data_IF_034105257033
#
_entry.id   IF_034105257033
#
_cell.length_a   1.000
_cell.length_b   1.000
_cell.length_c   1.000
_cell.angle_alpha   90.00
_cell.angle_beta   90.00
_cell.angle_gamma   90.00
#
_symmetry.space_group_name_H-M   'P 1'
#
loop_
_entity.id
_entity.type
_entity.pdbx_description
1 polymer ?
#
# COMPACT_ATOMS: atom_id res chain seq x y z
N UNK A 1 8.92 -17.47 -9.19
CA UNK A 1 10.33 -16.76 -8.92
C UNK A 1 11.31 -16.93 -7.82
N UNK A 2 10.94 -17.06 -6.61
CA UNK A 2 12.02 -17.51 -5.64
C UNK A 2 12.40 -18.58 -5.78
N UNK A 3 11.75 -19.54 -5.58
CA UNK A 3 12.23 -21.05 -6.32
C UNK A 3 12.58 -21.29 -7.45
N UNK A 4 12.77 -20.47 -8.18
CA UNK A 4 13.65 -20.74 -9.17
C UNK A 4 15.04 -19.90 -9.64
N UNK A 5 14.92 -19.02 -8.52
CA UNK A 5 16.64 -18.32 -8.75
C UNK A 5 17.16 -19.11 -7.64
N UNK A 6 16.73 -19.21 -6.29
CA UNK A 6 17.22 -19.27 -4.98
C UNK A 6 16.87 -21.05 -4.33
N UNK A 7 16.40 -21.71 -5.30
CA UNK A 7 15.66 -23.06 -4.51
C UNK A 7 14.73 -23.35 -3.53
N UNK A 8 14.62 -24.14 -2.78
CA UNK A 8 13.55 -24.09 -1.67
C UNK A 8 13.67 -24.01 -0.53
N UNK A 9 15.10 -23.67 -0.18
CA UNK A 9 15.55 -23.73 1.63
C UNK A 9 15.44 -22.44 1.92
N UNK A 10 15.12 -21.63 1.20
CA UNK A 10 15.31 -20.15 1.26
C UNK A 10 13.59 -20.11 2.61
N UNK A 11 12.93 -20.72 2.59
CA UNK A 11 11.25 -21.20 2.95
C UNK A 11 11.72 -21.54 4.13
N UNK A 12 12.67 -22.03 5.06
CA UNK A 12 12.80 -22.62 6.36
C UNK A 12 13.96 -21.55 6.66
N UNK A 13 14.94 -21.46 6.11
CA UNK A 13 15.91 -20.65 5.85
C UNK A 13 15.76 -19.08 5.46
N UNK A 14 15.65 -17.68 6.29
CA UNK A 14 14.93 -16.41 5.25
C UNK A 14 16.75 -16.18 4.72
N UNK A 15 17.83 -16.27 5.47
CA UNK A 15 19.34 -16.25 5.03
C UNK A 15 19.68 -15.97 3.89
N UNK A 16 19.10 -17.14 2.90
CA UNK A 16 19.22 -17.12 2.02
C UNK A 16 18.74 -16.36 1.14
N UNK A 17 17.94 -15.46 1.40
CA UNK A 17 17.07 -14.21 0.15
C UNK A 17 18.29 -13.53 0.01
N UNK A 18 19.53 -13.08 1.12
CA UNK A 18 21.00 -12.04 0.64
C UNK A 18 21.87 -12.94 -0.84
N UNK A 19 21.30 -14.52 -1.25
CA UNK A 19 21.83 -14.58 -2.51
C UNK A 19 21.05 -13.45 -3.81
N UNK A 20 19.55 -12.62 -3.56
CA UNK A 20 19.01 -12.27 -4.77
C UNK A 20 20.13 -10.98 -4.69
N UNK A 21 20.83 -10.76 -3.87
CA UNK A 21 21.78 -9.02 -4.00
C UNK A 21 22.60 -9.70 -5.56
N UNK A 22 22.84 -11.08 -5.79
CA UNK A 22 23.70 -11.24 -7.39
C UNK A 22 22.97 -11.00 -8.34
N UNK A 23 21.58 -10.82 -8.29
CA UNK A 23 20.21 -10.93 -9.36
C UNK A 23 19.93 -9.11 -9.56
N UNK A 24 20.61 -8.56 -8.30
CA UNK A 24 19.73 -6.72 -8.81
C UNK A 24 19.75 -6.54 -9.83
N UNK A 25 20.76 -6.49 -10.68
CA UNK A 25 20.57 -5.79 -12.25
C UNK A 25 20.22 -7.14 -13.23
N UNK A 26 19.94 -8.10 -12.82
CA UNK A 26 19.45 -9.36 -14.07
C UNK A 26 17.57 -8.62 -14.47
N UNK A 27 17.81 -8.51 -15.68
CA UNK A 27 16.03 -8.23 -16.18
C UNK A 27 15.20 -9.01 -15.79
N UNK A 28 15.40 -9.99 -16.10
CA UNK A 28 14.56 -11.06 -15.65
C UNK A 28 14.25 -11.26 -14.67
N UNK A 29 15.01 -10.87 -14.13
CA UNK A 29 14.05 -11.27 -11.87
C UNK A 29 13.54 -10.08 -11.76
N UNK A 30 14.09 -9.13 -11.98
CA UNK A 30 12.91 -7.68 -12.22
C UNK A 30 12.19 -8.11 -12.68
N UNK A 31 11.82 -8.11 -13.87
CA UNK A 31 10.42 -8.47 -14.71
C UNK A 31 9.40 -9.39 -14.11
N UNK A 32 10.13 -10.69 -13.27
CA UNK A 32 9.19 -11.68 -12.06
C UNK A 32 8.82 -10.71 -11.15
N UNK A 33 9.48 -10.15 -11.04
CA UNK A 33 9.06 -9.42 -9.48
C UNK A 33 8.09 -8.82 -9.74
N UNK A 34 8.09 -7.53 -10.95
CA UNK A 34 7.59 -6.44 -11.23
C UNK A 34 6.01 -7.44 -11.47
N UNK A 35 6.28 -8.35 -11.86
CA UNK A 35 4.77 -9.08 -12.53
C UNK A 35 4.51 -9.51 -11.35
N UNK A 36 4.74 -10.17 -10.41
CA UNK A 36 3.96 -10.95 -9.22
C UNK A 36 3.71 -9.75 -8.25
N UNK A 37 4.31 -8.56 -8.10
CA UNK A 37 3.94 -7.57 -7.63
C UNK A 37 2.17 -7.21 -7.74
N UNK A 38 2.35 -6.93 -9.20
CA UNK A 38 0.92 -6.52 -10.23
C UNK A 38 0.24 -7.02 -10.05
N UNK A 39 0.44 -9.08 -10.19
CA UNK A 39 -0.70 -9.79 -9.74
C UNK A 39 -1.51 -9.54 -8.28
N UNK A 40 -0.65 -9.31 -7.70
CA UNK A 40 -0.48 -9.26 -5.97
C UNK A 40 -1.72 -7.65 -6.09
N UNK A 41 -1.51 -6.40 -6.46
CA UNK A 41 -2.16 -5.82 -6.54
C UNK A 41 -3.40 -5.81 -7.87
N UNK A 42 -3.75 -6.54 -8.63
CA UNK A 42 -5.15 -7.07 -9.19
C UNK A 42 -6.26 -7.55 -8.29
N UNK A 43 -4.94 -9.17 -7.47
CA UNK A 43 -6.12 -9.47 -6.27
C UNK A 43 -6.91 -8.42 -5.40
N UNK A 44 -5.67 -7.76 -4.99
CA UNK A 44 -6.25 -6.56 -4.01
C UNK A 44 -7.31 -5.60 -4.73
N UNK A 45 -7.22 -5.39 -5.60
CA UNK A 45 -7.76 -4.19 -6.13
C UNK A 45 -9.36 -5.13 -6.17
N UNK A 46 -9.04 -6.47 -7.15
CA UNK A 46 -10.56 -7.30 -6.57
C UNK A 46 -11.29 -7.55 -5.37
N UNK A 47 -10.27 -7.60 -4.42
CA UNK A 47 -11.04 -7.94 -2.63
C UNK A 47 -11.35 -6.28 -2.37
N UNK A 48 -10.77 -5.19 -2.69
CA UNK A 48 -11.77 -4.26 -2.35
C UNK A 48 -12.47 -3.75 -2.99
N UNK A 49 -12.84 -3.70 -4.55
CA UNK A 49 -14.21 -3.94 -5.25
C UNK A 49 -15.04 -4.61 -4.23
N UNK A 50 -15.13 -5.64 -4.19
CA UNK A 50 -15.78 -6.85 -3.49
C UNK A 50 -16.41 -6.39 -2.19
N UNK A 51 -15.68 -6.30 -1.19
CA UNK A 51 -15.50 -5.41 0.05
C UNK A 51 -16.38 -4.19 0.31
N UNK A 52 -15.95 -3.00 -0.57
CA UNK A 52 -15.69 -2.09 0.07
C UNK A 52 -16.64 -1.02 -1.49
N UNK A 53 -16.69 -1.66 -2.08
CA UNK A 53 -17.60 -1.56 -3.44
C UNK A 53 -16.85 0.00 -4.30
N UNK A 54 -15.49 -0.26 -3.83
CA UNK A 54 -14.97 0.88 -4.65
C UNK A 54 -13.82 0.40 -5.48
N UNK A 55 -13.66 0.54 -6.89
CA UNK A 55 -13.21 0.22 -7.81
C UNK A 55 -10.98 0.94 -7.90
N UNK A 56 -10.37 0.26 -7.90
CA UNK A 56 -9.18 1.03 -7.76
C UNK A 56 -7.96 0.58 -8.49
N UNK A 57 -7.46 1.17 -9.13
CA UNK A 57 -6.42 1.08 -10.44
C UNK A 57 -4.85 0.48 -9.85
N UNK A 58 -4.85 -0.94 -10.26
CA UNK A 58 -3.51 -2.07 -9.65
C UNK A 58 -2.49 -0.82 -10.66
N UNK A 59 -2.36 -0.56 -11.34
CA UNK A 59 -1.26 0.25 -11.85
C UNK A 59 -0.67 1.58 -11.47
N UNK A 60 -1.41 1.94 -10.42
CA UNK A 60 -1.43 2.68 -9.37
C UNK A 60 -0.40 2.37 -8.36
N UNK A 61 0.01 3.40 -7.52
CA UNK A 61 1.04 3.20 -6.60
C UNK A 61 0.17 2.44 -5.45
N UNK A 62 0.46 1.75 -4.63
CA UNK A 62 -0.99 1.33 -3.28
C UNK A 62 0.48 2.02 -2.31
N UNK A 63 -0.04 2.75 -1.81
CA UNK A 63 0.29 3.31 -0.51
C UNK A 63 -0.25 2.87 0.99
N UNK A 64 0.56 2.16 1.63
CA UNK A 64 -0.43 1.10 2.52
C UNK A 64 0.20 1.40 3.95
N UNK A 65 -0.74 1.60 5.04
CA UNK A 65 -0.83 1.74 6.00
C UNK A 65 -1.06 0.80 6.94
N UNK A 66 -0.68 -0.57 7.17
CA UNK A 66 -1.79 -1.43 8.02
C UNK A 66 -1.06 -1.60 9.43
N UNK A 67 -1.81 -1.43 10.64
CA UNK A 67 -1.31 -1.20 11.47
C UNK A 67 -2.65 -1.23 13.00
N UNK A 68 -2.47 -1.46 14.03
CA UNK A 68 -3.42 -0.57 15.11
C UNK A 68 -3.79 0.77 15.03
N UNK A 69 -5.01 1.32 15.06
CA UNK A 69 -5.05 3.15 15.05
C UNK A 69 -4.56 3.39 16.51
N UNK A 70 -3.71 4.35 16.33
CA UNK A 70 -3.00 4.80 17.47
C UNK A 70 -2.36 6.37 17.12
N UNK A 71 -2.53 6.75 18.19
CA UNK A 71 -1.69 8.51 17.51
C UNK A 71 -0.12 8.40 17.48
N UNK A 72 0.24 6.75 18.16
CA UNK A 72 1.98 7.59 18.21
C UNK A 72 2.25 6.18 17.08
N UNK A 73 1.09 5.41 16.21
CA UNK A 73 2.00 5.12 15.25
C UNK A 73 1.08 5.63 13.50
N UNK A 74 0.93 7.09 13.88
CA UNK A 74 0.78 8.27 13.25
C UNK A 74 0.08 8.13 11.67
N UNK A 75 -1.20 7.55 11.77
CA UNK A 75 -2.14 7.57 10.85
C UNK A 75 -2.56 8.77 10.73
N UNK A 76 -2.83 9.56 11.30
CA UNK A 76 -3.06 11.30 11.51
C UNK A 76 -2.22 11.54 10.41
N UNK A 77 -0.80 11.71 10.87
CA UNK A 77 0.02 12.53 9.89
C UNK A 77 0.13 11.49 8.28
N UNK A 78 -0.03 10.27 7.78
CA UNK A 78 -0.31 10.21 6.57
C UNK A 78 -1.64 10.62 6.08
N UNK A 79 -2.64 10.58 6.52
CA UNK A 79 -3.94 11.21 6.03
C UNK A 79 -3.95 13.10 5.90
N UNK A 80 -2.75 13.48 7.18
CA UNK A 80 -2.47 15.03 6.57
C UNK A 80 -1.85 14.87 5.09
N UNK A 81 -0.64 14.32 5.16
CA UNK A 81 0.04 14.01 3.67
C UNK A 81 -0.73 14.03 2.78
N UNK A 82 -1.94 12.89 2.60
CA UNK A 82 -2.78 12.80 1.50
C UNK A 82 -3.06 13.91 1.29
N UNK A 83 -4.17 14.85 2.23
CA UNK A 83 -4.99 15.73 2.02
C UNK A 83 -3.82 17.12 1.22
N UNK A 84 -2.71 17.36 1.91
CA UNK A 84 -1.52 17.75 1.17
C UNK A 84 -1.65 17.89 -0.27
N UNK A 85 -1.51 16.51 -0.39
CA UNK A 85 -1.20 16.07 -2.09
C UNK A 85 -1.95 16.40 -2.97
N UNK A 86 -3.15 16.24 -2.23
CA UNK A 86 -4.89 16.52 -3.07
C UNK A 86 -4.95 17.81 -3.52
N UNK A 87 -4.35 18.40 -2.53
CA UNK A 87 -4.18 20.08 -2.45
C UNK A 87 -3.72 20.79 -3.27
N UNK A 88 -2.16 19.76 -3.51
CA UNK A 88 -1.12 20.47 -4.53
C UNK A 88 -1.13 19.54 -6.00
N UNK A 89 -2.50 19.13 -6.09
CA UNK A 89 -2.46 18.03 -7.51
C UNK A 89 -3.98 19.27 -7.92
N UNK A 90 -4.80 19.67 -7.05
CA UNK A 90 -5.59 20.69 -7.21
C UNK A 90 -4.92 21.79 -7.90
N UNK A 91 -4.11 22.55 -7.43
CA UNK A 91 -3.00 23.49 -7.50
C UNK A 91 -2.28 23.69 -9.22
N UNK A 92 -1.78 22.53 -9.06
CA UNK A 92 -1.43 22.32 -10.83
C UNK A 92 -1.34 20.87 -10.80
N UNK A 93 -2.83 20.70 -11.86
CA UNK A 93 -2.86 19.63 -12.54
C UNK A 93 -2.53 19.23 -13.54
N UNK A 94 -1.69 19.69 -14.43
CA UNK A 94 -0.43 19.47 -15.10
C UNK A 94 0.77 18.63 -14.78
N UNK A 95 1.36 18.92 -13.59
CA UNK A 95 2.45 18.44 -12.79
C UNK A 95 2.22 16.96 -13.06
N UNK A 96 3.67 16.31 -13.40
CA UNK A 96 3.44 14.91 -13.22
C UNK A 96 3.36 13.96 -12.07
N UNK A 97 2.40 13.79 -11.84
CA UNK A 97 1.60 13.26 -10.28
C UNK A 97 1.71 11.62 -10.75
N UNK A 98 2.11 10.94 -10.07
CA UNK A 98 2.35 9.31 -10.04
C UNK A 98 0.86 9.11 -8.94
N UNK A 99 0.05 8.56 -10.10
CA UNK A 99 -1.12 7.80 -9.64
C UNK A 99 -1.26 6.92 -8.33
N UNK A 100 -1.88 7.55 -7.20
CA UNK A 100 -1.55 6.84 -5.74
C UNK A 100 -3.17 5.95 -5.16
N UNK A 101 -3.14 4.89 -4.89
CA UNK A 101 -4.07 4.27 -3.68
C UNK A 101 -4.02 4.45 -2.56
N UNK A 102 -4.36 5.21 -1.88
CA UNK A 102 -3.68 4.85 -0.53
C UNK A 102 -4.25 4.19 0.45
N UNK A 103 -3.93 3.29 1.26
CA UNK A 103 -4.77 2.31 1.73
C UNK A 103 -4.49 2.35 3.22
N UNK A 104 -5.51 2.23 4.36
CA UNK A 104 -5.52 2.63 5.69
C UNK A 104 -6.19 0.89 6.15
N UNK A 105 -5.42 0.32 6.85
CA UNK A 105 -6.20 -0.49 8.03
C UNK A 105 -5.93 -1.04 8.96
N UNK A 106 -7.20 -0.85 10.01
CA UNK A 106 -6.37 -0.96 11.54
C UNK A 106 -7.97 -1.42 12.66
N UNK A 107 -7.40 -1.79 13.66
CA UNK A 107 -8.78 -1.23 14.93
C UNK A 107 -8.13 -0.75 15.52
N UNK A 108 -9.18 0.47 16.75
CA UNK A 108 -9.14 1.05 17.40
C UNK A 108 -9.86 0.43 18.48
N UNK A 109 -8.82 0.75 20.10
CA UNK A 109 -9.92 0.48 21.13
C UNK A 109 -11.48 0.77 21.12
N UNK A 110 -12.00 0.70 21.46
CA UNK A 110 -13.38 0.59 21.76
C UNK A 110 -13.78 2.12 22.07
N UNK A 111 -12.98 2.53 23.65
CA UNK A 111 -12.89 3.57 24.62
C UNK A 111 -11.76 4.49 23.78
N UNK A 112 -11.17 4.78 23.01
CA UNK A 112 -9.99 5.04 22.66
C UNK A 112 -10.52 6.47 21.45
N UNK A 113 -11.09 6.97 22.20
CA UNK A 113 -11.80 8.40 21.32
C UNK A 113 -11.07 8.95 19.78
N UNK A 114 -9.71 9.64 20.12
CA UNK A 114 -9.16 9.49 20.07
C UNK A 114 -8.52 9.50 17.98
N UNK A 115 -8.36 7.84 18.37
CA UNK A 115 -8.29 6.79 17.51
C UNK A 115 -9.78 6.65 16.93
N UNK A 116 -10.85 6.67 16.85
CA UNK A 116 -11.86 6.86 16.69
C UNK A 116 -12.25 8.12 15.55
N UNK A 117 -11.73 9.37 15.82
CA UNK A 117 -11.73 10.55 15.14
C UNK A 117 -10.56 10.44 14.16
N UNK A 118 -9.16 10.07 14.13
CA UNK A 118 -8.04 9.33 12.99
C UNK A 118 -9.13 8.34 12.05
N UNK A 119 -9.81 7.80 12.40
CA UNK A 119 -10.74 6.44 11.65
C UNK A 119 -11.46 7.49 10.75
N UNK A 120 -12.34 8.74 11.24
CA UNK A 120 -13.51 9.07 10.80
C UNK A 120 -12.90 9.93 10.06
N UNK A 121 -12.10 11.10 10.38
CA UNK A 121 -11.26 11.69 9.10
C UNK A 121 -10.63 10.76 8.18
N UNK A 122 -10.30 9.81 8.12
CA UNK A 122 -9.53 8.86 6.97
C UNK A 122 -10.78 8.60 6.08
N UNK A 123 -11.79 8.36 6.28
CA UNK A 123 -13.15 7.89 5.78
C UNK A 123 -13.65 9.24 5.52
N UNK A 124 -13.83 10.35 5.65
CA UNK A 124 -14.28 11.63 5.44
C UNK A 124 -13.62 12.13 4.28
N UNK A 125 -12.04 11.48 4.61
CA UNK A 125 -11.15 12.33 2.91
C UNK A 125 -11.11 11.34 2.10
N UNK A 126 -11.69 9.91 2.27
CA UNK A 126 -11.92 8.73 1.20
C UNK A 126 -13.12 8.50 0.78
N UNK A 127 -14.25 9.06 0.74
CA UNK A 127 -15.04 9.04 1.05
C UNK A 127 -16.05 10.66 1.09
N UNK A 128 -16.60 11.32 0.27
CA UNK A 128 -17.64 11.62 -0.03
C UNK A 128 -19.23 11.35 -0.37
N UNK A 129 -19.45 11.40 0.66
CA UNK A 129 -21.34 10.72 1.60
C UNK A 129 -20.83 9.60 2.29
#
# INVERSE_FOLDING_TARGET
MLDEHIGRTWRTDLSQLDELKQHIDYPMVNQAVRQAKFENKQRLASYIAQQLNVVVNPKALFDVQIKRIHEYKRQLMNVLHVITRYNRIKADPQAEWVPRVNIFAGKAASAYYMAKHIIHLINDVGGGD
#
